data_IF_791781096718
#
_entry.id   IF_791781096718
#
_cell.length_a   1.000
_cell.length_b   1.000
_cell.length_c   1.000
_cell.angle_alpha   90.00
_cell.angle_beta   90.00
_cell.angle_gamma   90.00
#
_symmetry.space_group_name_H-M   'P 1'
#
loop_
_entity.id
_entity.type
_entity.pdbx_description
1 polymer ?
#
# COMPACT_ATOMS: atom_id res chain seq x y z
N UNK A 1 1.37 -0.37 -28.30
CA UNK A 1 1.74 -1.02 -29.22
C UNK A 1 3.35 -1.40 -28.93
N UNK A 2 4.02 -0.07 -28.28
CA UNK A 2 5.46 -0.24 -28.14
C UNK A 2 5.85 -0.80 -27.02
N UNK A 3 4.87 -0.86 -25.80
CA UNK A 3 5.36 -1.55 -24.23
C UNK A 3 5.14 -3.30 -24.59
N UNK A 4 4.59 -3.55 -25.53
CA UNK A 4 4.74 -4.74 -25.57
C UNK A 4 5.55 -5.39 -26.34
N UNK A 5 6.49 -4.66 -27.47
CA UNK A 5 7.87 -4.86 -28.15
C UNK A 5 8.66 -4.57 -26.67
N UNK A 6 9.05 -3.67 -26.52
CA UNK A 6 10.11 -3.46 -25.34
C UNK A 6 10.24 -4.78 -24.09
N UNK A 7 8.89 -4.95 -23.58
CA UNK A 7 9.22 -6.47 -22.93
C UNK A 7 9.51 -7.30 -23.60
N UNK A 8 9.07 -8.08 -24.67
CA UNK A 8 10.01 -8.83 -25.91
C UNK A 8 11.12 -8.83 -26.09
N UNK A 9 11.91 -7.59 -26.10
CA UNK A 9 12.99 -7.55 -26.42
C UNK A 9 13.92 -8.10 -24.78
N UNK A 10 13.43 -7.16 -23.69
CA UNK A 10 14.12 -7.55 -22.48
C UNK A 10 13.87 -9.17 -22.08
N UNK A 11 13.23 -9.74 -22.27
CA UNK A 11 12.69 -11.19 -21.93
C UNK A 11 13.86 -12.07 -23.15
N UNK A 12 14.00 -11.69 -23.99
CA UNK A 12 14.49 -12.46 -24.97
C UNK A 12 16.34 -12.03 -25.28
N UNK A 13 16.49 -10.72 -24.75
CA UNK A 13 17.82 -10.11 -23.99
C UNK A 13 18.62 -11.41 -22.77
N UNK A 14 17.54 -11.47 -22.39
CA UNK A 14 18.02 -12.37 -21.12
C UNK A 14 18.29 -13.48 -21.19
N UNK A 15 17.42 -14.00 -22.25
CA UNK A 15 17.16 -16.05 -21.84
C UNK A 15 18.22 -15.90 -23.20
N UNK A 16 19.17 -15.25 -24.08
CA UNK A 16 20.44 -15.05 -24.65
C UNK A 16 21.76 -15.58 -23.59
N UNK A 17 21.22 -14.13 -22.84
CA UNK A 17 22.38 -14.11 -21.31
C UNK A 17 22.27 -15.16 -20.78
N UNK A 18 21.10 -15.80 -20.29
CA UNK A 18 21.74 -16.87 -19.00
C UNK A 18 21.37 -18.33 -19.74
N UNK A 19 21.43 -18.28 -20.96
CA UNK A 19 22.06 -19.29 -21.96
C UNK A 19 23.08 -19.65 -22.09
N UNK A 20 23.95 -18.05 -22.57
CA UNK A 20 25.30 -18.22 -22.34
C UNK A 20 26.18 -18.38 -21.51
N UNK A 21 25.66 -17.58 -20.38
CA UNK A 21 26.14 -18.59 -18.80
C UNK A 21 25.84 -19.82 -18.52
N UNK A 22 24.93 -20.38 -18.74
CA UNK A 22 25.01 -22.14 -18.36
C UNK A 22 25.65 -22.80 -19.36
N UNK A 23 26.01 -22.11 -20.88
CA UNK A 23 26.90 -23.11 -21.18
C UNK A 23 27.84 -22.63 -20.71
N UNK A 24 28.96 -21.46 -20.69
CA UNK A 24 30.12 -21.22 -20.34
C UNK A 24 30.42 -21.80 -18.92
N UNK A 25 29.32 -21.96 -17.81
CA UNK A 25 29.66 -22.65 -16.43
C UNK A 25 29.60 -23.96 -16.43
N UNK A 26 29.01 -25.12 -17.70
CA UNK A 26 28.82 -25.99 -17.93
C UNK A 26 30.25 -26.44 -18.14
N UNK A 27 30.62 -25.71 -19.36
CA UNK A 27 31.82 -25.90 -20.31
C UNK A 27 33.15 -26.01 -18.63
N UNK A 28 32.91 -25.03 -18.23
CA UNK A 28 34.07 -24.54 -17.16
C UNK A 28 34.00 -25.61 -16.05
N UNK A 29 33.13 -26.68 -15.71
CA UNK A 29 32.31 -27.94 -15.00
C UNK A 29 33.18 -29.32 -15.59
N UNK A 30 32.65 -29.10 -16.83
CA UNK A 30 33.60 -30.01 -17.50
C UNK A 30 35.00 -30.35 -17.87
N UNK A 31 35.48 -28.58 -17.87
CA UNK A 31 37.12 -28.74 -17.77
C UNK A 31 37.70 -28.79 -16.42
N UNK A 32 37.24 -28.66 -15.43
CA UNK A 32 37.52 -28.54 -14.07
C UNK A 32 37.60 -30.49 -13.72
N UNK A 33 36.35 -30.86 -14.57
CA UNK A 33 36.31 -32.58 -14.21
C UNK A 33 37.42 -33.42 -14.44
N UNK A 34 37.58 -33.19 -16.12
CA UNK A 34 38.98 -33.78 -16.85
C UNK A 34 40.12 -33.12 -15.97
N UNK A 35 40.18 -32.14 -15.71
CA UNK A 35 41.80 -31.75 -15.51
C UNK A 35 41.69 -32.02 -14.10
N UNK A 36 41.03 -32.47 -13.09
CA UNK A 36 41.12 -33.11 -11.82
C UNK A 36 40.91 -34.15 -11.45
N UNK A 37 40.96 -34.70 -12.92
CA UNK A 37 40.40 -36.59 -13.09
C UNK A 37 39.58 -37.13 -12.14
N UNK A 38 38.55 -36.51 -12.13
CA UNK A 38 37.54 -37.12 -11.15
C UNK A 38 37.09 -38.15 -11.72
N UNK A 39 37.35 -39.31 -10.53
CA UNK A 39 36.80 -40.73 -10.84
C UNK A 39 35.36 -40.83 -11.44
N UNK A 40 34.34 -40.40 -11.20
CA UNK A 40 33.05 -40.12 -10.83
C UNK A 40 32.29 -38.26 -11.62
N UNK A 41 32.68 -37.94 -12.35
CA UNK A 41 32.08 -36.11 -12.97
C UNK A 41 30.79 -36.42 -12.93
N UNK A 42 30.16 -37.15 -13.30
CA UNK A 42 28.75 -37.02 -13.76
C UNK A 42 27.92 -36.13 -12.48
N UNK A 43 28.54 -36.79 -11.36
CA UNK A 43 27.40 -36.10 -9.57
C UNK A 43 27.69 -34.60 -10.18
N UNK A 44 29.18 -33.96 -10.27
CA UNK A 44 29.33 -32.74 -10.46
C UNK A 44 28.49 -32.29 -11.19
N UNK A 45 28.69 -32.55 -12.67
CA UNK A 45 27.68 -32.20 -13.36
C UNK A 45 26.76 -32.08 -13.74
N UNK A 46 25.57 -33.12 -12.72
CA UNK A 46 24.43 -32.81 -12.46
C UNK A 46 23.97 -32.39 -11.19
N UNK A 47 24.65 -32.09 -10.91
CA UNK A 47 24.46 -30.85 -9.63
C UNK A 47 24.84 -29.57 -9.97
N UNK A 48 25.81 -29.26 -11.45
CA UNK A 48 25.72 -28.15 -12.13
C UNK A 48 24.73 -28.02 -12.76
N UNK A 49 23.56 -28.95 -13.67
CA UNK A 49 22.41 -28.72 -14.17
C UNK A 49 21.32 -28.34 -13.50
N UNK A 50 21.59 -29.22 -12.29
CA UNK A 50 20.47 -28.88 -11.35
C UNK A 50 20.20 -27.38 -10.80
N UNK A 51 21.44 -26.75 -10.43
CA UNK A 51 21.83 -25.11 -9.94
C UNK A 51 21.56 -24.53 -11.31
N UNK A 52 22.16 -24.77 -12.76
CA UNK A 52 21.79 -23.70 -13.90
C UNK A 52 20.10 -23.57 -14.13
N UNK A 53 19.51 -24.84 -13.76
CA UNK A 53 18.02 -25.09 -14.30
C UNK A 53 17.24 -24.03 -13.19
N UNK A 54 17.80 -24.62 -11.83
CA UNK A 54 17.03 -23.65 -10.77
C UNK A 54 17.29 -22.49 -10.78
N UNK A 55 18.32 -21.81 -11.38
CA UNK A 55 18.94 -20.83 -11.40
C UNK A 55 18.30 -19.85 -13.04
N UNK A 56 18.24 -20.56 -13.77
CA UNK A 56 18.09 -19.51 -14.73
C UNK A 56 17.09 -20.15 -16.29
N UNK A 57 16.45 -21.54 -15.56
CA UNK A 57 15.31 -21.84 -15.94
C UNK A 57 15.44 -22.68 -16.99
N UNK A 58 14.32 -22.93 -17.69
CA UNK A 58 14.66 -24.29 -18.62
C UNK A 58 15.46 -24.61 -19.51
N UNK A 59 15.40 -23.17 -20.47
CA UNK A 59 16.55 -23.20 -21.62
C UNK A 59 17.87 -23.28 -21.13
N UNK A 60 18.28 -22.65 -20.23
CA UNK A 60 19.59 -23.23 -19.42
C UNK A 60 19.97 -24.72 -19.12
N UNK A 61 19.00 -25.32 -18.66
CA UNK A 61 18.79 -26.76 -17.93
C UNK A 61 18.83 -27.94 -19.43
N UNK A 62 18.19 -27.37 -20.70
CA UNK A 62 18.52 -28.44 -21.60
C UNK A 62 19.99 -27.90 -22.27
N UNK A 63 20.40 -26.89 -22.13
CA UNK A 63 22.12 -26.53 -22.49
C UNK A 63 22.62 -27.21 -21.52
N UNK A 64 22.05 -27.14 -20.30
CA UNK A 64 23.37 -28.15 -19.63
C UNK A 64 22.73 -29.63 -19.55
N UNK A 65 21.80 -30.17 -19.97
CA UNK A 65 21.96 -31.24 -20.32
C UNK A 65 22.34 -31.79 -21.65
N UNK A 66 22.10 -31.21 -22.34
CA UNK A 66 22.97 -31.46 -23.78
C UNK A 66 24.35 -31.66 -23.96
N UNK A 67 25.09 -30.78 -22.84
CA UNK A 67 26.65 -30.86 -22.46
C UNK A 67 27.05 -32.00 -21.76
N UNK A 68 25.83 -32.66 -20.87
CA UNK A 68 26.42 -33.65 -19.85
C UNK A 68 26.37 -34.67 -20.91
N UNK A 69 24.91 -34.78 -21.64
CA UNK A 69 24.86 -36.39 -22.01
C UNK A 69 26.11 -36.52 -23.43
N UNK A 70 27.07 -35.13 -24.09
CA UNK A 70 28.28 -35.03 -25.28
C UNK A 70 29.00 -35.36 -24.39
N UNK A 71 29.06 -35.07 -23.12
CA UNK A 71 30.40 -35.31 -22.49
C UNK A 71 30.21 -36.83 -21.86
N UNK A 72 29.46 -37.30 -21.53
CA UNK A 72 29.11 -39.21 -21.14
C UNK A 72 29.29 -39.79 -22.50
N UNK A 73 29.26 -39.12 -23.95
CA UNK A 73 29.31 -40.22 -24.56
C UNK A 73 30.44 -39.81 -25.14
N UNK A 74 31.33 -39.09 -25.07
CA UNK A 74 33.00 -38.65 -25.08
C UNK A 74 33.63 -39.54 -24.16
N UNK A 75 33.30 -39.43 -23.20
CA UNK A 75 34.08 -40.25 -21.29
C UNK A 75 34.02 -41.54 -21.68
N UNK A 76 32.89 -42.15 -21.81
CA UNK A 76 32.67 -43.64 -22.09
C UNK A 76 32.78 -44.28 -23.10
N UNK A 77 33.29 -43.66 -24.34
CA UNK A 77 33.75 -43.82 -25.76
C UNK A 77 34.67 -45.09 -25.24
N UNK A 78 35.14 -45.98 -26.42
CA UNK A 78 36.25 -46.71 -26.43
C UNK A 78 36.84 -45.72 -27.48
N UNK A 79 38.60 -45.96 -27.10
CA UNK A 79 39.35 -45.26 -28.07
C UNK A 79 39.19 -43.59 -28.13
N UNK A 80 38.45 -43.05 -27.26
CA UNK A 80 38.04 -41.57 -27.33
C UNK A 80 37.05 -41.28 -28.35
N UNK A 81 36.57 -42.17 -29.39
CA UNK A 81 35.50 -42.15 -30.10
C UNK A 81 34.23 -41.68 -29.98
N UNK A 82 33.15 -41.13 -30.11
CA UNK A 82 32.01 -40.62 -30.09
C UNK A 82 30.69 -42.29 -30.15
N UNK A 83 31.35 -43.17 -31.03
CA UNK A 83 30.76 -44.13 -31.99
C UNK A 83 30.83 -45.68 -31.35
N UNK A 84 32.21 -45.94 -30.50
CA UNK A 84 32.07 -46.95 -29.96
C UNK A 84 32.59 -47.15 -28.59
N UNK A 85 31.51 -47.97 -27.93
CA UNK A 85 30.95 -48.59 -26.85
C UNK A 85 31.04 -49.90 -26.54
N UNK A 86 31.77 -50.12 -24.99
CA UNK A 86 31.22 -51.54 -24.63
C UNK A 86 29.69 -51.58 -24.17
N UNK A 87 29.14 -52.34 -23.79
CA UNK A 87 27.32 -52.72 -23.42
C UNK A 87 27.26 -51.96 -21.95
N UNK A 88 28.38 -52.11 -21.16
CA UNK A 88 28.39 -51.67 -19.86
C UNK A 88 28.58 -50.05 -20.28
N UNK A 89 29.17 -49.56 -20.86
CA UNK A 89 29.13 -48.19 -20.51
C UNK A 89 28.26 -47.48 -21.89
N UNK A 90 27.84 -48.12 -22.65
CA UNK A 90 26.52 -47.91 -23.04
C UNK A 90 25.23 -47.87 -22.07
N UNK A 91 25.06 -48.57 -21.14
CA UNK A 91 24.31 -48.70 -20.13
C UNK A 91 24.52 -47.48 -19.01
N UNK A 92 25.54 -47.03 -19.14
CA UNK A 92 25.91 -45.86 -18.17
C UNK A 92 25.35 -44.45 -18.86
N UNK A 93 25.61 -44.55 -20.02
CA UNK A 93 24.93 -43.38 -20.68
C UNK A 93 23.62 -43.23 -21.03
N UNK A 94 23.05 -44.41 -21.24
CA UNK A 94 21.49 -44.24 -20.99
C UNK A 94 20.89 -44.08 -19.64
N UNK A 95 21.94 -44.87 -19.25
CA UNK A 95 21.32 -44.08 -17.44
C UNK A 95 21.18 -42.62 -17.39
N UNK A 96 22.08 -41.68 -17.49
CA UNK A 96 22.85 -40.36 -17.39
C UNK A 96 21.66 -39.96 -18.17
N UNK A 97 21.23 -40.41 -19.27
CA UNK A 97 20.19 -39.28 -19.66
C UNK A 97 18.99 -39.28 -19.23
N UNK A 98 18.84 -40.41 -19.15
CA UNK A 98 17.60 -40.62 -18.46
C UNK A 98 17.25 -39.67 -17.39
N UNK A 99 18.38 -39.98 -16.34
CA UNK A 99 18.63 -39.20 -15.00
C UNK A 99 18.78 -37.59 -15.55
N UNK A 100 19.29 -37.52 -16.75
CA UNK A 100 19.48 -35.79 -16.83
C UNK A 100 17.72 -35.34 -17.25
N UNK A 101 17.25 -35.71 -17.83
CA UNK A 101 15.71 -35.60 -18.42
C UNK A 101 15.05 -35.62 -17.14
N UNK A 102 15.18 -36.38 -16.24
CA UNK A 102 14.02 -36.18 -15.42
C UNK A 102 13.96 -35.43 -14.50
N UNK A 103 15.46 -35.07 -13.79
CA UNK A 103 16.45 -34.17 -13.20
C UNK A 103 15.38 -32.58 -13.76
N UNK A 104 15.77 -32.52 -14.84
CA UNK A 104 15.61 -31.16 -15.90
C UNK A 104 14.11 -30.88 -15.42
N UNK A 105 13.30 -31.92 -16.25
CA UNK A 105 12.01 -32.05 -16.02
C UNK A 105 11.01 -31.44 -14.24
N UNK A 106 11.97 -32.16 -13.72
CA UNK A 106 11.56 -31.80 -12.21
C UNK A 106 11.64 -30.00 -11.95
N UNK A 107 12.89 -30.14 -11.86
CA UNK A 107 13.61 -28.34 -11.21
C UNK A 107 13.13 -27.89 -12.51
N UNK A 108 12.80 -27.49 -13.75
CA UNK A 108 11.77 -26.62 -14.63
C UNK A 108 10.49 -26.62 -13.94
N UNK A 109 9.62 -27.71 -13.91
CA UNK A 109 8.55 -27.82 -13.34
C UNK A 109 7.91 -26.87 -11.69
N UNK A 110 8.50 -27.92 -10.90
CA UNK A 110 8.99 -26.78 -9.61
C UNK A 110 9.30 -25.64 -9.40
N UNK A 111 10.50 -24.93 -10.59
CA UNK A 111 10.14 -23.62 -10.63
C UNK A 111 9.01 -22.82 -11.23
N UNK A 112 8.85 -23.24 -12.00
CA UNK A 112 7.31 -22.83 -12.60
C UNK A 112 6.54 -22.84 -11.59
N UNK A 113 6.22 -23.73 -11.33
CA UNK A 113 5.26 -23.52 -9.85
C UNK A 113 5.43 -22.05 -9.10
N UNK A 114 6.85 -22.52 -8.73
CA UNK A 114 7.29 -21.16 -7.85
C UNK A 114 6.58 -20.30 -7.99
N UNK A 115 7.01 -19.83 -9.63
CA UNK A 115 7.34 -18.42 -9.82
C UNK A 115 5.68 -18.20 -9.82
N UNK A 116 4.74 -19.22 -10.28
CA UNK A 116 3.35 -18.79 -10.26
C UNK A 116 2.53 -18.91 -9.01
N UNK A 117 2.98 -19.54 -7.89
CA UNK A 117 2.89 -18.92 -6.72
C UNK A 117 3.18 -17.63 -6.26
N UNK A 118 4.02 -17.41 -6.28
CA UNK A 118 4.74 -16.39 -5.92
C UNK A 118 4.15 -14.51 -6.67
N UNK A 119 3.33 -15.41 -7.61
CA UNK A 119 2.61 -14.24 -8.63
C UNK A 119 1.48 -14.10 -8.13
N UNK A 120 0.64 -14.96 -7.74
CA UNK A 120 -0.17 -14.89 -6.99
C UNK A 120 -0.43 -14.71 -5.70
N UNK A 121 0.46 -14.74 -5.05
CA UNK A 121 0.42 -14.45 -3.56
C UNK A 121 1.06 -12.72 -3.58
N UNK A 122 1.56 -12.04 -4.30
CA UNK A 122 2.09 -10.68 -4.44
C UNK A 122 0.37 -10.45 -4.79
N UNK A 123 -0.02 -11.33 -5.96
CA UNK A 123 -1.79 -10.18 -6.31
C UNK A 123 -2.67 -10.13 -5.35
N UNK A 124 -2.33 -11.52 -4.44
CA UNK A 124 -3.08 -11.50 -3.46
C UNK A 124 -3.22 -10.33 -2.23
N UNK A 125 -1.95 -10.27 -2.01
CA UNK A 125 -1.33 -9.45 -1.24
C UNK A 125 -1.37 -7.89 -1.43
N UNK A 126 -1.92 -7.49 -2.28
CA UNK A 126 -2.62 -6.33 -3.08
C UNK A 126 -3.83 -6.44 -3.20
N UNK A 127 -4.48 -7.18 -3.20
CA UNK A 127 -5.85 -6.90 -3.35
C UNK A 127 -6.36 -7.32 -1.79
N UNK A 128 -5.50 -7.26 -0.94
CA UNK A 128 -5.55 -7.55 0.51
C UNK A 128 -6.05 -5.93 1.17
N UNK A 129 -4.75 -5.75 0.57
CA UNK A 129 -4.50 -4.09 1.31
C UNK A 129 -5.61 -3.24 0.83
N UNK A 130 -5.72 -3.00 -0.82
CA UNK A 130 -6.64 -2.46 -1.03
C UNK A 130 -7.98 -2.63 -0.71
N UNK A 131 -8.56 -3.65 -0.28
CA UNK A 131 -9.46 -4.14 0.29
C UNK A 131 -9.45 -3.84 2.06
N UNK A 132 -8.38 -3.51 2.73
CA UNK A 132 -8.54 -3.10 4.06
C UNK A 132 -8.71 -1.86 4.17
N UNK A 133 -7.39 -1.27 3.06
CA UNK A 133 -7.66 0.67 2.88
C UNK A 133 -9.17 1.08 2.88
N UNK A 134 -9.84 0.40 1.98
CA UNK A 134 -11.59 0.36 1.51
C UNK A 134 -12.27 0.49 3.09
N UNK A 135 -12.03 -0.82 3.91
CA UNK A 135 -12.47 -0.96 4.96
C UNK A 135 -12.26 0.37 5.78
N UNK A 136 -10.72 0.56 6.26
CA UNK A 136 -10.62 1.39 7.11
C UNK A 136 -11.52 2.49 6.77
N UNK A 137 -11.24 3.73 5.56
CA UNK A 137 -12.38 4.51 4.81
C UNK A 137 -13.27 4.61 5.56
N UNK A 138 -14.37 3.34 5.31
CA UNK A 138 -15.09 3.21 5.34
C UNK A 138 -15.78 3.40 6.91
N UNK A 139 -15.15 2.88 7.59
CA UNK A 139 -14.91 2.29 9.26
C UNK A 139 -14.04 3.50 10.03
N UNK A 140 -13.62 5.13 9.11
CA UNK A 140 -13.56 5.94 9.98
C UNK A 140 -13.69 7.34 9.66
N UNK A 141 -14.83 7.30 8.21
CA UNK A 141 -15.57 8.40 7.32
C UNK A 141 -17.05 8.28 7.77
N UNK A 142 -17.49 9.54 7.88
CA UNK A 142 -18.95 9.85 8.14
C UNK A 142 -19.60 10.00 6.66
N UNK A 143 -20.33 8.73 6.44
CA UNK A 143 -20.89 8.63 5.15
C UNK A 143 -21.73 9.84 4.39
N UNK A 144 -22.68 10.67 4.96
CA UNK A 144 -22.94 12.10 4.91
C UNK A 144 -22.03 13.19 4.12
N UNK A 145 -20.70 13.18 5.41
CA UNK A 145 -20.26 14.21 4.83
C UNK A 145 -19.12 14.17 4.60
N UNK A 146 -18.48 12.70 4.45
CA UNK A 146 -16.99 12.57 3.84
C UNK A 146 -15.68 13.30 4.80
N UNK A 147 -15.94 14.09 6.24
CA UNK A 147 -14.97 13.93 7.46
C UNK A 147 -14.88 12.32 7.97
N UNK A 148 -13.87 12.86 8.80
CA UNK A 148 -14.00 11.60 9.52
C UNK A 148 -14.79 11.70 10.86
N UNK A 149 -15.16 10.68 11.67
CA UNK A 149 -16.13 10.29 12.57
C UNK A 149 -15.30 10.04 13.58
N UNK A 150 -16.25 9.85 14.88
CA UNK A 150 -15.57 9.77 15.94
C UNK A 150 -15.05 8.15 16.52
N UNK A 151 -15.14 7.60 15.21
CA UNK A 151 -14.02 6.21 15.53
C UNK A 151 -12.69 6.52 14.99
N UNK A 152 -12.61 7.27 14.09
CA UNK A 152 -11.30 7.70 13.64
C UNK A 152 -10.88 8.77 14.37
N UNK A 153 -11.50 9.57 14.90
CA UNK A 153 -10.87 10.37 16.64
C UNK A 153 -10.22 9.64 17.50
N UNK A 154 -10.94 8.50 17.64
CA UNK A 154 -10.42 7.28 18.45
C UNK A 154 -9.11 6.68 18.34
N UNK A 155 -8.80 6.40 17.17
CA UNK A 155 -7.73 5.69 16.41
C UNK A 155 -6.79 6.46 16.16
N UNK A 156 -6.92 8.09 16.33
CA UNK A 156 -5.97 9.26 16.50
C UNK A 156 -5.48 10.13 17.46
N UNK A 157 -6.20 9.66 18.34
CA UNK A 157 -6.13 10.27 19.87
C UNK A 157 -4.74 10.41 19.92
N UNK A 158 -4.07 9.34 19.49
CA UNK A 158 -2.31 9.36 20.53
C UNK A 158 -1.78 10.25 19.64
N UNK A 159 -1.98 10.88 18.40
CA UNK A 159 -0.98 11.50 17.53
C UNK A 159 -1.30 13.24 17.91
N UNK A 160 -2.18 13.15 18.56
CA UNK A 160 -2.16 14.67 19.58
C UNK A 160 -1.26 15.16 20.32
N UNK A 161 -1.04 14.22 21.32
CA UNK A 161 -0.43 14.36 22.66
C UNK A 161 0.95 14.56 22.51
N UNK A 162 1.39 15.91 23.09
CA UNK A 162 2.64 15.94 23.04
C UNK A 162 3.11 17.30 21.62
N UNK A 163 2.06 17.47 21.00
CA UNK A 163 2.05 18.43 19.87
C UNK A 163 1.45 19.97 20.19
N UNK A 164 2.03 20.51 19.72
CA UNK A 164 1.65 22.04 19.46
C UNK A 164 -0.29 22.09 18.90
N UNK A 165 -1.01 22.03 19.36
CA UNK A 165 -2.59 22.05 18.23
C UNK A 165 -2.99 23.24 18.90
N UNK A 166 -4.30 23.10 17.82
CA UNK A 166 -5.39 24.19 17.80
C UNK A 166 -6.88 23.22 18.27
N UNK A 167 -7.77 23.33 19.11
CA UNK A 167 -8.79 22.34 19.39
C UNK A 167 -9.98 22.99 19.11
N UNK A 168 -10.65 23.13 18.20
CA UNK A 168 -12.38 23.43 18.21
C UNK A 168 -12.99 22.95 18.04
N UNK A 169 -14.58 23.31 18.46
CA UNK A 169 -15.87 22.48 18.79
C UNK A 169 -16.27 23.68 18.01
N UNK A 170 -17.08 23.01 16.66
CA UNK A 170 -18.31 23.64 16.12
C UNK A 170 -19.59 22.61 16.49
N UNK A 171 -20.76 23.66 16.07
CA UNK A 171 -22.16 22.77 16.01
C UNK A 171 -22.93 24.02 15.17
N UNK A 172 -23.86 23.45 14.60
CA UNK A 172 -24.83 23.88 13.76
C UNK A 172 -25.99 25.07 14.27
N UNK A 173 -26.25 26.40 14.45
CA UNK A 173 -26.97 26.83 14.71
C UNK A 173 -28.03 26.78 14.39
N UNK A 174 -29.90 26.07 15.46
CA UNK A 174 -30.64 25.87 15.07
C UNK A 174 -31.12 24.73 14.68
N UNK A 175 -30.27 23.69 13.94
CA UNK A 175 -30.25 22.47 13.46
C UNK A 175 -31.45 22.15 13.24
N UNK A 176 -32.11 21.46 14.59
CA UNK A 176 -33.46 21.49 14.78
C UNK A 176 -34.49 21.94 14.27
N UNK A 177 -34.37 23.61 14.39
CA UNK A 177 -35.62 24.29 13.47
C UNK A 177 -35.13 23.98 12.18
N UNK A 178 -34.70 23.91 12.05
CA UNK A 178 -33.75 23.83 10.30
C UNK A 178 -34.64 22.33 9.65
N UNK A 179 -34.16 21.08 10.47
CA UNK A 179 -35.11 19.76 10.07
C UNK A 179 -36.35 19.81 10.56
N UNK A 180 -37.30 20.35 11.73
CA UNK A 180 -38.77 20.85 11.68
C UNK A 180 -39.13 21.46 10.19
N UNK A 181 -38.42 22.74 10.28
CA UNK A 181 -38.77 23.43 9.23
C UNK A 181 -39.16 23.09 7.57
N UNK A 182 -37.92 22.45 7.44
CA UNK A 182 -37.69 22.42 6.18
C UNK A 182 -37.50 21.20 5.51
N UNK A 183 -37.44 20.03 6.74
CA UNK A 183 -37.16 18.72 6.70
C UNK A 183 -35.95 18.22 6.68
N UNK A 184 -35.29 16.93 6.91
CA UNK A 184 -34.22 16.20 7.18
C UNK A 184 -33.09 16.42 6.39
N UNK A 185 -34.05 16.21 4.74
CA UNK A 185 -33.05 16.43 3.64
C UNK A 185 -32.58 18.15 3.61
N UNK A 186 -32.69 18.95 3.98
CA UNK A 186 -32.34 20.19 4.26
C UNK A 186 -31.48 19.91 5.44
N UNK A 187 -31.68 19.57 6.30
CA UNK A 187 -30.79 19.61 7.46
C UNK A 187 -29.40 18.65 7.10
N UNK A 188 -29.51 18.03 6.05
CA UNK A 188 -28.13 17.22 5.79
C UNK A 188 -27.60 17.53 4.27
N UNK A 189 -28.29 18.83 3.58
CA UNK A 189 -28.24 19.83 2.98
C UNK A 189 -26.62 20.77 3.62
N UNK A 190 -27.41 21.14 4.69
CA UNK A 190 -26.65 22.33 5.58
C UNK A 190 -25.72 21.92 6.16
N UNK A 191 -25.56 20.14 6.69
CA UNK A 191 -24.45 19.19 7.20
C UNK A 191 -23.14 19.17 5.91
N UNK A 192 -23.83 19.13 4.93
CA UNK A 192 -22.64 18.94 3.23
C UNK A 192 -22.10 20.42 3.08
N UNK A 193 -22.63 21.10 3.39
CA UNK A 193 -22.22 22.75 3.27
C UNK A 193 -20.97 23.22 4.17
N UNK A 194 -21.37 23.12 5.45
CA UNK A 194 -20.87 23.20 6.35
C UNK A 194 -19.20 22.26 6.23
N UNK A 195 -19.24 20.86 5.80
CA UNK A 195 -18.32 19.99 5.86
C UNK A 195 -17.48 20.69 4.22
N UNK A 196 -18.24 20.78 3.45
CA UNK A 196 -17.34 21.17 2.12
C UNK A 196 -16.47 22.58 2.37
N UNK A 197 -16.83 23.45 3.64
CA UNK A 197 -16.26 24.78 3.69
C UNK A 197 -15.34 24.16 4.66
N UNK A 198 -15.27 23.23 5.91
CA UNK A 198 -14.26 22.47 6.37
C UNK A 198 -13.07 22.18 5.67
N UNK A 199 -13.70 21.35 4.75
CA UNK A 199 -12.14 20.84 3.33
C UNK A 199 -11.77 21.82 2.68
N UNK A 200 -12.81 22.96 2.50
CA UNK A 200 -12.22 23.95 2.03
C UNK A 200 -11.12 24.90 2.19
N UNK A 201 -11.22 25.14 3.78
CA UNK A 201 -10.70 26.53 4.29
C UNK A 201 -9.43 25.91 5.25
N UNK A 202 -9.80 24.35 5.72
CA UNK A 202 -9.60 23.63 6.68
C UNK A 202 -8.35 22.82 5.94
N UNK A 203 -7.67 23.11 4.88
CA UNK A 203 -6.61 21.61 4.23
C UNK A 203 -5.86 21.13 4.97
N UNK A 204 -5.16 21.83 6.20
CA UNK A 204 -4.04 21.50 7.14
C UNK A 204 -4.97 21.11 8.76
N UNK A 205 -6.15 20.85 8.35
CA UNK A 205 -6.58 20.06 9.69
C UNK A 205 -7.31 18.82 9.51
N UNK A 206 -7.30 18.33 10.53
CA UNK A 206 -8.08 17.06 10.57
C UNK A 206 -9.39 17.55 11.60
N UNK A 207 -10.72 17.35 10.41
CA UNK A 207 -11.98 17.53 10.58
C UNK A 207 -12.69 16.45 11.23
N UNK A 208 -13.65 16.17 12.24
CA UNK A 208 -14.63 15.24 12.43
C UNK A 208 -15.89 15.70 12.57
N UNK A 209 -16.66 14.65 11.81
CA UNK A 209 -18.04 14.68 12.31
C UNK A 209 -18.11 14.07 14.06
N UNK A 210 -18.22 14.58 15.08
CA UNK A 210 -18.55 14.16 16.18
C UNK A 210 -19.75 13.66 16.87
N UNK A 211 -21.28 14.63 16.35
CA UNK A 211 -22.31 14.32 16.63
C UNK A 211 -23.14 14.40 15.59
N UNK A 212 -24.41 14.34 15.78
CA UNK A 212 -25.11 15.30 14.46
C UNK A 212 -25.43 16.27 13.97
N UNK A 213 -24.91 17.03 14.46
CA UNK A 213 -24.28 18.50 14.19
C UNK A 213 -23.51 19.11 14.72
N UNK A 214 -22.60 18.66 15.49
CA UNK A 214 -21.38 18.71 16.12
C UNK A 214 -20.06 18.65 15.07
N UNK A 215 -19.26 19.37 14.65
CA UNK A 215 -17.96 19.17 14.82
C UNK A 215 -17.04 19.03 15.34
N UNK A 216 -16.03 18.09 15.37
CA UNK A 216 -14.39 18.48 15.92
C UNK A 216 -13.51 19.16 14.95
N UNK A 217 -12.59 20.19 15.32
CA UNK A 217 -10.93 20.33 14.21
C UNK A 217 -9.99 20.40 15.53
N UNK A 218 -9.20 20.01 14.49
CA UNK A 218 -8.09 19.53 15.18
C UNK A 218 -6.75 20.01 14.29
N UNK A 219 -6.03 21.22 14.39
CA UNK A 219 -5.08 21.25 13.79
C UNK A 219 -3.35 21.37 14.29
N UNK A 220 -2.54 20.97 14.03
CA UNK A 220 -1.28 20.73 14.65
C UNK A 220 -0.36 22.11 14.69
N UNK A 221 -0.24 23.24 14.84
CA UNK A 221 0.04 24.26 14.72
C UNK A 221 -0.66 24.77 16.08
N UNK A 222 0.21 25.98 16.03
CA UNK A 222 -0.33 27.33 17.30
C UNK A 222 -0.44 28.86 16.26
N UNK A 223 -1.09 28.90 15.24
CA UNK A 223 -1.23 29.89 14.13
C UNK A 223 -2.43 30.13 14.37
N UNK A 224 -3.14 30.67 15.57
CA UNK A 224 -4.51 31.23 15.97
C UNK A 224 -4.71 32.25 14.73
N UNK A 225 -3.95 32.97 14.52
CA UNK A 225 -4.62 34.11 13.59
C UNK A 225 -4.78 33.45 11.72
N UNK A 226 -4.61 32.82 11.71
CA UNK A 226 -4.84 32.28 10.50
C UNK A 226 -5.95 31.12 10.57
N UNK A 227 -6.38 30.39 11.84
CA UNK A 227 -7.50 29.83 12.41
C UNK A 227 -8.72 30.47 12.35
N UNK A 228 -8.63 31.55 13.01
CA UNK A 228 -9.53 32.81 13.29
C UNK A 228 -10.01 33.23 12.19
N UNK A 229 -9.10 33.64 11.02
CA UNK A 229 -9.26 33.84 9.70
C UNK A 229 -10.36 32.96 8.75
N UNK A 230 -9.50 31.74 9.05
CA UNK A 230 -10.41 30.49 8.25
C UNK A 230 -11.92 30.22 8.39
N UNK A 231 -11.93 30.82 10.06
CA UNK A 231 -13.52 30.52 10.32
C UNK A 231 -14.35 31.47 9.86
N UNK A 232 -13.90 32.88 9.76
CA UNK A 232 -14.07 34.13 9.43
C UNK A 232 -14.54 34.23 7.69
N UNK A 233 -13.62 33.13 7.20
CA UNK A 233 -14.03 33.53 5.86
C UNK A 233 -14.86 32.26 5.09
N UNK A 234 -15.19 31.15 6.04
CA UNK A 234 -15.91 30.11 6.20
C UNK A 234 -17.61 30.53 6.23
N UNK A 235 -17.51 31.15 7.16
CA UNK A 235 -19.04 32.20 7.75
C UNK A 235 -19.38 32.91 6.64
N UNK A 236 -18.59 33.96 6.36
CA UNK A 236 -18.89 34.51 5.01
C UNK A 236 -19.22 33.78 3.90
N UNK A 237 -18.77 32.42 3.89
CA UNK A 237 -18.84 31.14 2.56
C UNK A 237 -20.52 31.07 2.80
N UNK A 238 -20.60 30.70 4.45
CA UNK A 238 -22.18 30.10 4.57
C UNK A 238 -23.29 30.88 4.55
N UNK A 239 -22.89 32.60 4.90
CA UNK A 239 -24.02 33.65 5.00
C UNK A 239 -24.14 33.80 2.88
N UNK A 240 -23.01 33.46 2.37
CA UNK A 240 -23.77 33.49 0.67
C UNK A 240 -24.40 32.83 0.38
N UNK A 241 -24.46 31.20 0.67
CA UNK A 241 -25.37 30.29 0.42
C UNK A 241 -26.59 30.07 1.09
N UNK A 242 -26.88 30.99 2.22
CA UNK A 242 -28.11 31.29 2.78
C UNK A 242 -28.81 32.45 1.97
N UNK A 243 -28.31 33.10 1.43
CA UNK A 243 -29.58 34.11 0.71
C UNK A 243 -30.16 33.94 -0.42
N UNK A 244 -30.51 32.39 -0.90
CA UNK A 244 -30.96 32.25 -1.62
C UNK A 244 -32.72 31.32 -1.70
N UNK A 245 -33.50 32.15 -2.25
CA UNK A 245 -34.99 32.06 -1.51
C UNK A 245 -35.21 30.68 -1.38
N UNK A 246 -36.12 30.64 -0.35
CA UNK A 246 -36.42 29.28 0.09
C UNK A 246 -35.38 28.01 0.98
N UNK A 247 -34.08 28.55 1.22
CA UNK A 247 -33.34 27.70 1.77
C UNK A 247 -33.16 28.17 3.46
N UNK A 248 -32.52 27.24 4.17
CA UNK A 248 -32.32 27.54 5.32
C UNK A 248 -31.15 28.33 5.62
N UNK A 249 -31.41 29.20 6.37
CA UNK A 249 -29.72 29.72 7.41
C UNK A 249 -28.73 29.53 7.29
N UNK A 250 -27.67 29.21 6.93
CA UNK A 250 -26.51 27.95 7.62
C UNK A 250 -25.72 28.99 8.62
N UNK A 251 -25.73 28.86 9.88
CA UNK A 251 -24.99 29.65 10.82
C UNK A 251 -24.10 28.72 11.56
N UNK A 252 -23.33 29.12 12.12
CA UNK A 252 -22.46 27.86 13.22
C UNK A 252 -21.74 28.86 14.43
N UNK A 253 -21.73 28.30 15.77
CA UNK A 253 -21.20 28.69 16.76
C UNK A 253 -19.55 27.98 16.89
N UNK A 254 -18.76 28.39 17.00
CA UNK A 254 -17.30 27.97 17.37
C UNK A 254 -16.50 28.36 18.48
N UNK A 255 -15.93 27.48 19.25
CA UNK A 255 -14.84 27.94 20.47
C UNK A 255 -13.78 26.55 20.20
N UNK A 256 -12.25 27.62 20.72
CA UNK A 256 -11.31 26.70 19.99
C UNK A 256 -10.39 26.80 21.42
N UNK A 257 -9.77 25.99 21.96
CA UNK A 257 -8.43 25.84 22.51
C UNK A 257 -6.84 25.92 22.19
N UNK A 258 -5.76 26.34 22.58
CA UNK A 258 -4.67 26.39 21.64
C UNK A 258 -3.71 26.80 22.90
N UNK A 259 -2.88 25.27 22.55
CA UNK A 259 -1.40 24.92 23.39
C UNK A 259 -1.09 23.82 23.23
N UNK A 260 -0.15 23.29 24.40
CA UNK A 260 -0.06 21.95 23.92
C UNK A 260 -0.82 20.55 24.75
N UNK A 261 -1.22 19.71 24.38
CA UNK A 261 -1.94 18.74 25.30
C UNK A 261 -0.45 17.02 25.21
N UNK A 262 -0.15 17.74 26.71
CA UNK A 262 1.20 16.89 27.09
C UNK A 262 0.83 15.34 27.60
N UNK A 263 -0.28 15.30 27.58
CA UNK A 263 -1.02 13.91 27.86
C UNK A 263 -2.40 13.95 27.56
N UNK A 264 -2.97 12.41 27.47
CA UNK A 264 -4.11 12.34 26.90
C UNK A 264 -5.35 13.41 27.88
N UNK A 265 -5.20 13.04 29.22
CA UNK A 265 -6.33 14.13 29.79
C UNK A 265 -6.12 15.37 29.70
N UNK A 266 -4.96 16.23 29.18
CA UNK A 266 -4.74 17.72 29.02
C UNK A 266 -5.65 17.34 27.59
N UNK A 267 -5.41 16.59 26.50
CA UNK A 267 -6.40 16.73 25.53
C UNK A 267 -7.77 16.69 25.25
N UNK A 268 -7.57 15.54 26.32
CA UNK A 268 -9.24 15.42 26.93
C UNK A 268 -10.04 16.82 27.25
N UNK A 269 -8.94 17.45 28.53
CA UNK A 269 -9.28 18.93 28.85
C UNK A 269 -10.12 20.05 27.58
N UNK A 270 -8.23 20.37 26.82
CA UNK A 270 -8.72 20.93 26.24
C UNK A 270 -10.32 21.08 25.02
N UNK A 271 -10.45 19.78 24.75
CA UNK A 271 -11.87 19.28 24.41
C UNK A 271 -13.09 20.43 24.91
N UNK A 272 -12.65 19.48 26.17
CA UNK A 272 -13.84 19.83 27.05
C UNK A 272 -13.88 21.57 27.16
N UNK A 273 -13.03 22.45 27.42
CA UNK A 273 -12.72 24.11 27.26
C UNK A 273 -13.38 24.22 26.12
N UNK A 274 -12.93 23.91 24.84
CA UNK A 274 -13.40 24.40 23.94
C UNK A 274 -15.07 24.24 23.30
N UNK A 275 -15.75 23.37 23.87
CA UNK A 275 -16.93 23.27 23.96
C UNK A 275 -17.88 24.01 24.53
N UNK A 276 -16.94 24.08 25.74
CA UNK A 276 -17.11 25.32 26.72
C UNK A 276 -17.11 26.21 26.23
N UNK A 277 -16.75 27.10 25.99
CA UNK A 277 -16.36 28.04 24.81
C UNK A 277 -17.41 28.34 23.65
N UNK A 278 -17.76 26.93 22.94
CA UNK A 278 -18.82 27.15 21.89
C UNK A 278 -20.37 27.40 22.43
N UNK A 279 -20.58 26.91 23.66
CA UNK A 279 -21.63 27.10 24.54
C UNK A 279 -22.16 28.39 24.79
N UNK A 280 -21.10 28.81 25.50
CA UNK A 280 -20.77 30.45 25.62
C UNK A 280 -21.23 31.31 24.35
N UNK A 281 -20.50 31.13 23.36
CA UNK A 281 -21.35 31.55 22.06
C UNK A 281 -22.67 32.03 21.89
N UNK A 282 -23.26 30.42 21.96
CA UNK A 282 -24.02 29.87 21.56
C UNK A 282 -25.41 30.73 22.85
N UNK A 283 -24.71 31.28 24.06
CA UNK A 283 -25.82 32.09 24.85
C UNK A 283 -25.30 33.01 24.66
N UNK A 284 -24.08 34.02 24.26
CA UNK A 284 -24.72 35.10 23.99
C UNK A 284 -25.33 35.76 22.61
N UNK A 285 -25.28 34.77 22.00
CA UNK A 285 -26.40 35.75 20.60
C UNK A 285 -25.99 34.42 19.75
N UNK A 286 -25.27 34.04 19.38
CA UNK A 286 -24.94 32.56 18.40
C UNK A 286 -23.92 33.59 17.49
N UNK A 287 -23.52 32.95 16.28
CA UNK A 287 -22.97 33.29 14.98
C UNK A 287 -21.45 33.92 15.38
N UNK A 288 -20.52 33.43 16.18
CA UNK A 288 -19.32 33.99 16.73
C UNK A 288 -18.30 32.68 16.84
N UNK A 289 -17.66 33.33 17.38
CA UNK A 289 -16.13 32.61 18.00
C UNK A 289 -15.39 32.71 19.16
N UNK A 290 -14.97 32.04 19.93
CA UNK A 290 -14.02 32.64 21.13
C UNK A 290 -12.84 31.15 21.20
N UNK A 291 -11.85 31.98 21.47
CA UNK A 291 -11.00 31.79 21.59
C UNK A 291 -9.74 31.79 22.82
N UNK A 292 -9.39 30.32 23.34
CA UNK A 292 -8.63 30.45 24.86
C UNK A 292 -7.14 29.83 24.58
N UNK A 293 -6.38 30.31 25.26
CA UNK A 293 -5.36 29.63 25.48
C UNK A 293 -5.12 28.34 26.23
N UNK A 294 -4.98 27.22 26.42
CA UNK A 294 -4.21 25.97 27.51
C UNK A 294 -3.36 26.46 28.43
N UNK A 295 -3.77 26.38 29.83
CA UNK A 295 -2.66 26.79 30.42
C UNK A 295 -1.76 25.92 30.79
#
# INVERSE_FOLDING_TARGET
METKTAFNQEENGNLIITSLIAFLGMALLIAIAWFLKIPNPNMVLITGLIIFTGMFGRTAGVISAALIILYSMFFFSTNHSFFSYTAVNFQKILTIAISVIINTTIVATLRYRWKKSQRELIKANGQLREHNEKLKIQSETDPLTGLYNRHALRANYDNYIGTNLIAAYMDVDNFKQINDKYGHNAGDDVLRAISNGLKEFFTNTDAYRYGGDEFLLIRKDLDTGLFANQLHQMRNRMDKLSHSDNKPDIKFSAGYVYGVAETADDLRSMFEKADKLMYEVKRQGKEDMLGQRYA
#
